data_IF_643125769312
#
_entry.id   IF_643125769312
#
_cell.length_a   1.000
_cell.length_b   1.000
_cell.length_c   1.000
_cell.angle_alpha   90.00
_cell.angle_beta   90.00
_cell.angle_gamma   90.00
#
_symmetry.space_group_name_H-M   'P 1'
#
loop_
_entity.id
_entity.type
_entity.pdbx_description
1 polymer ?
#
# COMPACT_ATOMS: atom_id res chain seq x y z
N UNK A 1 -3.26 -13.01 12.04
CA UNK A 1 -2.74 -13.53 13.15
C UNK A 1 -3.35 -14.97 13.26
N UNK A 2 -4.71 -14.74 12.60
CA UNK A 2 -5.81 -16.31 12.44
C UNK A 2 -5.20 -16.68 12.06
N UNK A 3 -4.62 -17.15 10.14
CA UNK A 3 -3.84 -17.76 9.69
C UNK A 3 -2.45 -18.81 10.06
N UNK A 4 -2.35 -17.68 10.76
CA UNK A 4 -0.96 -18.03 11.42
C UNK A 4 -0.77 -18.66 12.93
N UNK A 5 -2.57 -19.16 13.34
CA UNK A 5 -2.27 -19.38 14.80
C UNK A 5 -1.82 -20.95 15.04
N UNK A 6 -1.24 -21.61 14.13
CA UNK A 6 -0.42 -22.95 14.86
C UNK A 6 0.96 -22.60 14.15
N UNK A 7 1.36 -21.34 13.32
CA UNK A 7 2.73 -21.23 13.50
C UNK A 7 3.21 -21.11 14.76
N UNK A 8 4.76 -21.84 14.87
CA UNK A 8 5.64 -21.19 15.70
C UNK A 8 6.62 -20.35 15.16
N UNK A 9 6.84 -20.29 14.11
CA UNK A 9 8.22 -19.23 13.28
C UNK A 9 7.48 -17.63 13.34
N UNK A 10 8.32 -17.20 13.97
CA UNK A 10 7.66 -15.52 13.74
C UNK A 10 8.46 -15.06 12.60
N UNK A 11 9.23 -15.72 12.29
CA UNK A 11 9.81 -14.90 10.77
C UNK A 11 8.91 -15.25 9.64
N UNK A 12 8.18 -16.41 9.55
CA UNK A 12 6.92 -16.69 8.63
C UNK A 12 6.03 -15.37 8.88
N UNK A 13 5.05 -15.52 10.07
CA UNK A 13 4.26 -14.38 10.39
C UNK A 13 4.76 -13.21 10.13
N UNK A 14 5.90 -12.89 10.96
CA UNK A 14 6.27 -11.30 10.42
C UNK A 14 6.23 -11.41 8.50
N UNK A 15 7.21 -12.06 7.98
CA UNK A 15 7.39 -12.09 6.63
C UNK A 15 6.12 -12.01 5.69
N UNK A 16 4.95 -12.71 6.24
CA UNK A 16 3.45 -13.13 5.27
C UNK A 16 2.84 -11.54 5.54
N UNK A 17 3.08 -11.12 6.88
CA UNK A 17 1.91 -9.76 6.98
C UNK A 17 2.70 -8.87 6.34
N UNK A 18 4.35 -8.38 6.21
CA UNK A 18 4.55 -7.67 5.34
C UNK A 18 4.56 -7.43 3.80
N UNK A 19 4.10 -8.41 3.14
CA UNK A 19 3.83 -9.20 1.79
C UNK A 19 2.28 -8.34 1.69
N UNK A 20 1.44 -9.00 2.89
CA UNK A 20 0.27 -8.88 2.54
C UNK A 20 -0.03 -7.03 2.32
N UNK A 21 1.06 -6.75 3.84
CA UNK A 21 0.44 -5.42 3.44
C UNK A 21 1.19 -3.73 1.96
N UNK A 22 1.99 -5.12 2.24
CA UNK A 22 2.40 -4.27 0.52
C UNK A 22 1.81 -4.19 -0.38
N UNK A 23 1.06 -5.66 -0.58
CA UNK A 23 -0.14 -5.58 -1.60
C UNK A 23 -1.04 -4.88 -1.64
N UNK A 24 -1.85 -4.88 -0.25
CA UNK A 24 -3.11 -4.06 -0.39
C UNK A 24 -2.70 -2.61 -0.38
N UNK A 25 -1.39 -2.22 0.79
CA UNK A 25 -1.17 -0.86 0.30
C UNK A 25 -1.18 -0.42 -1.08
N UNK A 26 -0.06 -0.39 -1.66
CA UNK A 26 0.05 -0.99 -3.32
C UNK A 26 -1.13 -0.05 -4.20
N UNK A 27 -1.88 -1.23 -4.28
CA UNK A 27 -3.69 -1.59 -4.83
C UNK A 27 -4.40 -0.73 -4.46
N UNK A 28 -4.26 -0.20 -3.21
CA UNK A 28 -5.44 1.05 -2.83
C UNK A 28 -4.68 2.18 -2.84
N UNK A 29 -3.53 2.50 -2.64
CA UNK A 29 -2.63 3.70 -3.28
C UNK A 29 -3.09 4.11 -4.63
N UNK A 30 -2.95 3.42 -5.50
CA UNK A 30 -2.88 3.26 -7.20
C UNK A 30 -4.68 4.15 -7.46
N UNK A 31 -5.31 2.90 -6.87
CA UNK A 31 -6.57 3.18 -7.02
C UNK A 31 -7.17 4.68 -6.83
N UNK A 32 -6.57 5.09 -5.07
CA UNK A 32 -6.77 6.15 -4.87
C UNK A 32 -6.47 7.18 -5.10
N UNK A 33 -4.74 7.24 -5.77
CA UNK A 33 -4.12 8.64 -5.94
C UNK A 33 -4.34 8.97 -7.66
N UNK A 34 -4.94 7.80 -8.25
CA UNK A 34 -4.95 8.45 -9.73
C UNK A 34 -5.51 9.45 -10.40
N UNK A 35 -7.40 9.48 -10.05
CA UNK A 35 -7.80 10.01 -10.00
C UNK A 35 -7.36 12.06 -9.52
N UNK A 36 -7.18 11.92 -8.37
CA UNK A 36 -6.51 13.41 -7.70
C UNK A 36 -5.96 13.77 -8.29
N UNK A 37 -4.35 12.91 -8.77
CA UNK A 37 -3.28 13.42 -9.47
C UNK A 37 -3.09 13.56 -10.36
N UNK A 38 -4.33 13.07 -11.19
CA UNK A 38 -4.64 13.70 -13.04
C UNK A 38 -4.95 15.12 -12.89
N UNK A 39 -5.97 15.34 -11.91
CA UNK A 39 -6.72 16.55 -11.90
C UNK A 39 -5.38 17.67 -11.66
N UNK A 40 -4.68 17.52 -10.42
CA UNK A 40 -3.61 17.93 -10.20
C UNK A 40 -2.64 18.38 -10.73
N UNK A 41 -2.42 17.55 -11.90
CA UNK A 41 -1.28 17.57 -12.56
C UNK A 41 -1.69 18.52 -14.05
N UNK A 42 -2.71 18.44 -14.19
CA UNK A 42 -3.76 18.74 -15.52
C UNK A 42 -3.61 20.20 -15.09
N UNK A 43 -4.38 20.61 -13.79
CA UNK A 43 -3.98 22.29 -13.20
C UNK A 43 -2.76 22.53 -13.64
N UNK A 44 -1.90 22.32 -12.21
CA UNK A 44 -1.00 22.39 -12.56
C UNK A 44 0.00 22.69 -14.14
N UNK A 45 0.32 22.05 -14.92
CA UNK A 45 0.93 22.00 -16.12
C UNK A 45 0.39 23.24 -16.79
N UNK A 46 -0.90 23.09 -17.16
CA UNK A 46 -1.98 23.84 -17.41
C UNK A 46 -1.38 25.65 -16.95
N UNK A 47 -1.81 25.83 -15.82
CA UNK A 47 -1.22 27.36 -15.13
C UNK A 47 0.44 27.21 -15.44
N UNK A 48 1.10 26.90 -15.65
CA UNK A 48 2.47 27.00 -15.86
C UNK A 48 2.98 27.17 -17.14
N UNK A 49 2.30 26.27 -17.77
CA UNK A 49 2.25 26.20 -20.05
C UNK A 49 1.60 27.93 -19.97
N UNK A 50 0.06 28.39 -19.91
CA UNK A 50 -0.22 29.50 -20.13
C UNK A 50 0.42 30.72 -20.50
N UNK A 51 0.93 30.87 -19.65
CA UNK A 51 1.98 32.45 -19.63
C UNK A 51 2.80 32.82 -20.99
N UNK A 52 3.24 31.12 -21.62
CA UNK A 52 4.33 31.15 -22.33
C UNK A 52 3.74 30.96 -23.89
N UNK A 53 2.73 30.73 -24.15
CA UNK A 53 1.55 30.64 -25.00
C UNK A 53 1.28 31.81 -25.98
N UNK A 54 1.59 32.20 -25.98
CA UNK A 54 1.22 34.09 -26.84
C UNK A 54 0.23 33.57 -27.91
N UNK A 55 -1.33 33.55 -27.58
CA UNK A 55 -2.63 34.23 -28.26
C UNK A 55 -3.35 33.01 -27.83
N UNK A 56 -3.39 32.78 -25.78
CA UNK A 56 -4.12 31.66 -25.19
C UNK A 56 -5.75 32.72 -25.09
N UNK A 57 -5.74 33.98 -25.34
CA UNK A 57 -6.47 35.14 -24.97
C UNK A 57 -7.21 34.98 -26.07
N UNK A 58 -7.95 34.11 -26.79
CA UNK A 58 -8.66 34.87 -27.81
C UNK A 58 -9.86 33.62 -28.25
N UNK A 59 -9.29 32.38 -28.63
CA UNK A 59 -10.37 31.29 -28.72
C UNK A 59 -9.98 30.09 -28.97
N UNK A 60 -8.38 30.04 -28.88
CA UNK A 60 -7.67 28.47 -29.53
C UNK A 60 -7.14 27.87 -28.13
N UNK A 61 -7.69 27.21 -27.32
CA UNK A 61 -7.16 26.66 -26.03
C UNK A 61 -6.51 25.42 -26.57
N UNK A 62 -7.25 25.13 -27.43
CA UNK A 62 -7.37 23.59 -28.39
C UNK A 62 -5.40 22.68 -28.27
N UNK A 63 -4.72 23.75 -28.67
CA UNK A 63 -3.71 23.15 -28.75
C UNK A 63 -3.24 22.90 -27.55
N UNK A 64 -3.02 23.91 -26.68
CA UNK A 64 -2.38 23.88 -25.00
C UNK A 64 -3.26 22.64 -24.05
N UNK A 65 -4.58 22.81 -24.52
CA UNK A 65 -5.16 21.27 -23.54
C UNK A 65 -5.08 19.96 -24.34
N UNK A 66 -4.48 20.37 -25.49
CA UNK A 66 -3.83 18.66 -26.06
C UNK A 66 -2.65 18.56 -25.41
N UNK A 67 -1.32 19.45 -25.79
CA UNK A 67 -0.29 19.43 -24.66
C UNK A 67 -0.07 19.18 -23.30
N UNK A 68 -1.25 19.60 -22.40
CA UNK A 68 -1.42 19.35 -21.11
C UNK A 68 -2.02 18.13 -21.24
N UNK A 69 -3.17 17.40 -21.59
CA UNK A 69 -3.37 15.91 -22.40
C UNK A 69 -2.58 14.90 -21.85
N UNK A 70 -1.27 15.18 -23.12
CA UNK A 70 -0.13 14.35 -23.00
C UNK A 70 0.79 14.45 -21.96
N UNK A 71 0.85 15.44 -21.91
CA UNK A 71 2.04 15.63 -20.69
C UNK A 71 1.55 15.12 -19.25
N UNK A 72 0.11 15.68 -18.80
CA UNK A 72 -0.44 14.59 -17.76
C UNK A 72 -0.61 13.67 -17.80
N UNK A 73 -0.99 12.54 -18.93
CA UNK A 73 -1.34 11.32 -19.36
C UNK A 73 0.11 10.34 -19.16
N UNK A 74 1.15 11.22 -19.73
CA UNK A 74 2.63 10.74 -19.59
C UNK A 74 3.48 10.13 -18.23
N UNK A 75 3.22 11.50 -17.41
CA UNK A 75 3.79 11.28 -16.03
C UNK A 75 2.63 10.92 -15.04
N UNK A 76 1.56 10.56 -15.42
CA UNK A 76 1.00 9.74 -14.32
C UNK A 76 1.15 9.06 -13.61
N UNK A 77 1.51 7.93 -14.30
CA UNK A 77 2.00 6.48 -14.17
C UNK A 77 3.01 6.79 -13.05
N UNK A 78 3.89 7.13 -13.55
CA UNK A 78 5.63 7.69 -12.64
C UNK A 78 5.01 8.34 -11.48
N UNK A 79 3.95 9.36 -11.33
CA UNK A 79 3.81 9.78 -10.33
C UNK A 79 2.87 9.31 -8.95
N UNK A 80 1.57 8.22 -9.67
CA UNK A 80 1.27 7.27 -9.22
C UNK A 80 2.30 6.06 -8.42
N UNK A 81 3.05 5.81 -9.38
CA UNK A 81 4.19 4.84 -8.28
C UNK A 81 4.87 5.04 -7.24
N UNK A 82 5.36 6.72 -7.25
CA UNK A 82 6.09 7.42 -6.29
C UNK A 82 5.22 7.48 -5.15
N UNK A 83 4.25 7.81 -5.28
CA UNK A 83 2.97 7.66 -4.04
C UNK A 83 3.11 6.04 -3.33
N UNK A 84 2.57 5.68 -4.53
CA UNK A 84 2.35 3.64 -4.11
C UNK A 84 3.57 3.56 -3.16
N UNK A 85 5.30 3.55 -3.38
CA UNK A 85 6.24 3.90 -2.98
C UNK A 85 6.50 4.00 -1.29
N UNK A 86 5.88 5.61 -1.46
CA UNK A 86 5.81 6.09 -0.32
C UNK A 86 4.69 5.21 0.98
N UNK A 87 3.42 4.96 0.22
CA UNK A 87 2.52 4.26 1.22
C UNK A 87 2.37 3.17 1.74
N UNK A 88 3.49 2.51 0.75
CA UNK A 88 3.77 0.86 0.65
C UNK A 88 5.27 0.97 1.81
N UNK A 89 5.95 1.84 1.66
CA UNK A 89 7.55 2.14 2.80
C UNK A 89 6.60 2.68 3.91
N UNK A 90 5.94 3.00 4.07
CA UNK A 90 4.86 3.58 5.55
C UNK A 90 4.14 2.34 6.25
N UNK A 91 2.99 1.50 5.08
CA UNK A 91 2.69 0.46 5.60
C UNK A 91 3.50 -0.30 6.16
N UNK A 92 4.84 -0.74 5.76
CA UNK A 92 5.50 -1.47 6.11
C UNK A 92 6.33 -1.56 7.88
N UNK A 93 6.04 0.08 7.78
CA UNK A 93 6.46 0.13 9.28
C UNK A 93 5.22 0.64 10.57
N UNK A 94 4.28 0.55 10.00
CA UNK A 94 2.91 0.69 10.80
C UNK A 94 2.57 -0.80 10.79
N UNK A 95 2.22 -1.70 9.85
CA UNK A 95 2.22 -2.73 10.21
C UNK A 95 3.18 -3.91 11.42
N UNK A 96 4.33 -3.17 12.08
CA UNK A 96 4.84 -3.59 12.78
C UNK A 96 4.31 -3.66 14.35
N UNK A 97 3.73 -2.89 14.42
CA UNK A 97 2.89 -2.53 16.01
C UNK A 97 1.88 -3.44 16.17
N UNK A 98 0.81 -3.31 15.48
CA UNK A 98 -0.03 -4.64 15.05
C UNK A 98 0.27 -5.61 15.53
N UNK A 99 1.59 -6.28 14.96
CA UNK A 99 1.71 -7.69 15.12
C UNK A 99 2.90 -8.41 16.34
N UNK A 100 3.43 -7.17 16.64
CA UNK A 100 4.22 -6.96 18.00
C UNK A 100 3.72 -7.94 19.07
N UNK A 101 2.44 -8.08 18.96
CA UNK A 101 2.27 -9.20 20.09
C UNK A 101 1.86 -10.61 20.05
N UNK A 102 1.48 -10.50 18.88
CA UNK A 102 1.92 -11.88 18.41
C UNK A 102 2.95 -12.74 18.16
N UNK A 103 4.12 -11.67 17.74
CA UNK A 103 5.36 -12.53 17.86
C UNK A 103 5.92 -12.40 18.76
N UNK A 104 5.44 -11.47 20.02
CA UNK A 104 5.88 -11.68 21.75
C UNK A 104 5.24 -13.17 22.12
N UNK A 105 4.04 -13.36 22.26
CA UNK A 105 3.49 -14.23 22.71
C UNK A 105 4.46 -16.06 22.06
N UNK A 106 4.66 -15.86 21.07
CA UNK A 106 5.68 -16.77 20.38
C UNK A 106 6.90 -16.91 20.80
N UNK A 107 7.52 -15.61 21.14
CA UNK A 107 8.91 -15.90 21.55
C UNK A 107 8.54 -16.24 23.25
N UNK A 108 7.67 -15.89 23.78
CA UNK A 108 7.76 -16.21 25.34
C UNK A 108 7.44 -18.00 25.33
N UNK A 109 6.46 -17.96 24.71
CA UNK A 109 6.35 -20.01 24.56
C UNK A 109 7.75 -20.69 23.99
N UNK A 110 8.48 -20.11 23.25
CA UNK A 110 9.85 -20.18 22.91
C UNK A 110 11.05 -20.73 24.22
N UNK A 111 10.33 -19.55 25.22
CA UNK A 111 11.42 -19.43 26.03
C UNK A 111 11.61 -20.25 27.52
N UNK A 112 9.71 -20.46 27.66
CA UNK A 112 9.32 -21.25 29.09
C UNK A 112 9.07 -22.13 28.51
N UNK A 113 8.59 -22.92 27.31
CA UNK A 113 8.69 -24.21 27.01
C UNK A 113 9.24 -24.60 25.75
N UNK A 114 10.49 -24.74 25.54
CA UNK A 114 11.17 -24.89 24.21
C UNK A 114 10.89 -26.02 23.36
N UNK A 115 10.54 -27.29 24.17
CA UNK A 115 10.11 -28.19 23.52
C UNK A 115 8.27 -28.29 23.08
N UNK A 116 7.63 -27.33 23.47
CA UNK A 116 6.24 -27.66 23.16
C UNK A 116 5.96 -25.91 22.19
N UNK A 117 5.85 -26.33 20.85
CA UNK A 117 5.38 -25.71 19.46
C UNK A 117 4.24 -24.45 20.36
N UNK A 118 3.99 -23.38 19.83
CA UNK A 118 3.32 -21.78 19.75
C UNK A 118 1.74 -22.57 18.92
N UNK A 119 1.15 -22.73 20.29
CA UNK A 119 -0.62 -22.46 19.22
C UNK A 119 -1.38 -21.44 19.79
N UNK A 120 -2.09 -20.89 19.05
CA UNK A 120 -2.70 -19.58 19.53
C UNK A 120 -4.38 -20.36 19.90
N UNK A 121 -4.96 -20.22 21.06
CA UNK A 121 -5.88 -21.52 21.43
C UNK A 121 -7.27 -20.70 21.34
N UNK A 122 -7.24 -19.37 21.36
CA UNK A 122 -8.25 -18.35 20.82
C UNK A 122 -8.75 -18.68 19.29
N UNK A 123 -8.20 -19.33 18.27
CA UNK A 123 -7.97 -19.64 16.98
C UNK A 123 -8.25 -21.02 16.57
N UNK A 124 -7.65 -22.19 17.46
CA UNK A 124 -7.72 -22.87 17.66
C UNK A 124 -9.18 -24.42 18.04
N UNK A 125 -9.42 -23.70 18.82
CA UNK A 125 -10.82 -23.68 19.39
C UNK A 125 -11.76 -23.80 18.69
N UNK A 126 -11.93 -22.02 17.76
CA UNK A 126 -12.95 -22.28 16.69
C UNK A 126 -12.56 -23.62 14.96
N UNK A 127 -11.36 -23.88 15.46
CA UNK A 127 -10.70 -24.66 14.09
C UNK A 127 -11.48 -26.05 14.22
N UNK A 128 -12.40 -26.56 15.20
CA UNK A 128 -12.67 -27.81 15.66
C UNK A 128 -13.91 -28.10 14.71
N UNK A 129 -14.27 -27.27 13.72
CA UNK A 129 -15.56 -26.76 12.90
C UNK A 129 -15.11 -27.03 11.46
N UNK A 130 -13.62 -26.89 11.10
CA UNK A 130 -12.98 -27.55 9.63
C UNK A 130 -13.48 -28.98 9.17
N UNK A 131 -14.01 -28.83 7.40
CA UNK A 131 -14.40 -30.29 7.27
C UNK A 131 -12.72 -30.45 6.46
N UNK A 132 -12.76 -32.16 6.38
CA UNK A 132 -11.56 -32.98 6.65
C UNK A 132 -11.84 -32.93 5.12
#
# INVERSE_FOLDING_TARGET
TKDFALEPDESMLKTAAQWMVSSVAGSLALVSCREPLRAALTNHVWNVLAPYCPGVDVHDTTALDQVVHVLTADNLELGCSLIEKVVVDRALRDIEAPIAPALQARQQQRVQSPNVPYYDASYVQSALNWPQ
#
